data_IF_620436479945
#
_entry.id   IF_620436479945
#
_cell.length_a   1.000
_cell.length_b   1.000
_cell.length_c   1.000
_cell.angle_alpha   90.00
_cell.angle_beta   90.00
_cell.angle_gamma   90.00
#
_symmetry.space_group_name_H-M   'P 1'
#
loop_
_entity.id
_entity.type
_entity.pdbx_description
1 polymer ?
#
# COMPACT_ATOMS: atom_id res chain seq x y z
N UNK A 1 -4.95 -6.11 -17.12
CA UNK A 1 -5.70 -5.43 -16.23
C UNK A 1 -5.59 -6.05 -15.10
N UNK A 2 -5.11 -5.19 -13.79
CA UNK A 2 -4.91 -5.94 -12.91
C UNK A 2 -6.12 -5.90 -11.68
N UNK A 3 -6.44 -7.09 -11.78
CA UNK A 3 -7.85 -7.43 -10.55
C UNK A 3 -8.19 -7.15 -9.09
N UNK A 4 -6.76 -6.11 -9.09
CA UNK A 4 -6.73 -5.86 -7.58
C UNK A 4 -6.10 -4.44 -7.20
N UNK A 5 -6.62 -3.64 -6.12
CA UNK A 5 -6.21 -2.41 -5.84
C UNK A 5 -6.18 -2.35 -4.74
N UNK A 6 -4.74 -1.96 -3.73
CA UNK A 6 -4.27 -2.28 -2.39
C UNK A 6 -4.03 -1.14 -1.46
N UNK A 7 -4.71 0.15 -2.17
CA UNK A 7 -4.63 1.44 -1.47
C UNK A 7 -5.73 2.56 -1.82
N UNK A 8 -6.40 2.63 -1.00
CA UNK A 8 -7.43 3.64 -1.28
C UNK A 8 -7.84 3.89 0.55
N UNK A 9 -8.58 5.15 0.23
CA UNK A 9 -9.26 6.17 1.35
C UNK A 9 -10.63 6.24 1.19
N UNK A 10 -11.12 6.35 2.70
CA UNK A 10 -12.40 6.70 2.86
C UNK A 10 -12.94 7.95 3.76
N UNK A 11 -14.06 8.03 3.72
CA UNK A 11 -14.48 9.05 4.25
C UNK A 11 -14.32 9.59 6.08
N UNK A 12 -13.43 8.28 6.40
CA UNK A 12 -13.09 8.49 7.64
C UNK A 12 -11.77 9.00 7.40
N UNK A 13 -10.88 10.02 6.89
CA UNK A 13 -10.63 10.96 6.49
C UNK A 13 -11.42 12.41 5.88
N UNK A 14 -11.13 13.10 6.27
CA UNK A 14 -12.25 14.16 5.55
C UNK A 14 -11.47 14.47 4.08
N UNK A 15 -10.21 14.31 3.88
CA UNK A 15 -9.95 14.98 3.04
C UNK A 15 -10.28 13.91 1.75
N UNK A 16 -10.49 12.13 2.53
CA UNK A 16 -11.72 11.54 0.99
C UNK A 16 -13.31 11.23 1.42
N UNK A 17 -13.40 10.73 0.25
CA UNK A 17 -14.96 11.21 -0.25
C UNK A 17 -15.81 10.15 -0.25
N UNK A 18 -15.37 8.81 -0.35
CA UNK A 18 -16.27 7.78 -0.41
C UNK A 18 -15.98 6.56 0.39
N UNK A 19 -17.12 5.70 0.71
CA UNK A 19 -17.39 5.21 1.83
C UNK A 19 -17.17 3.51 1.24
N UNK A 20 -17.00 2.85 1.97
CA UNK A 20 -17.03 1.00 1.66
C UNK A 20 -18.10 0.66 0.91
N UNK A 21 -19.34 1.05 0.94
CA UNK A 21 -20.18 0.57 -0.33
C UNK A 21 -20.10 1.14 -1.33
N UNK A 22 -19.06 2.39 -1.36
CA UNK A 22 -19.05 3.03 -2.88
C UNK A 22 -17.73 2.23 -3.14
N UNK A 23 -16.72 2.26 -2.79
CA UNK A 23 -15.81 0.92 -3.03
C UNK A 23 -15.99 -0.24 -3.52
N UNK A 24 -17.57 -1.00 -2.89
CA UNK A 24 -17.81 -2.51 -3.39
C UNK A 24 -18.01 -2.29 -4.72
N UNK A 25 -19.44 -1.38 -4.54
CA UNK A 25 -20.03 -0.93 -6.12
C UNK A 25 -19.19 -0.58 -7.22
N UNK A 26 -18.15 0.02 -7.17
CA UNK A 26 -17.14 0.48 -8.12
C UNK A 26 -16.35 -0.94 -8.05
N UNK A 27 -16.08 -1.62 -7.21
CA UNK A 27 -14.79 -2.73 -7.70
C UNK A 27 -15.80 -3.86 -8.58
N UNK A 28 -17.32 -3.81 -8.33
CA UNK A 28 -18.12 -4.66 -9.15
C UNK A 28 -18.22 -4.11 -10.73
N UNK A 29 -18.85 -2.93 -10.73
CA UNK A 29 -18.35 -1.89 -11.74
C UNK A 29 -17.23 -2.83 -13.19
N UNK A 30 -15.96 -2.07 -12.02
CA UNK A 30 -14.93 -2.45 -12.94
C UNK A 30 -14.04 -3.80 -12.89
N UNK A 31 -15.02 -4.74 -12.30
CA UNK A 31 -14.53 -6.01 -12.51
C UNK A 31 -12.96 -6.27 -11.49
N UNK A 32 -12.74 -5.40 -11.03
CA UNK A 32 -11.88 -5.67 -9.16
C UNK A 32 -12.30 -6.83 -8.58
N UNK A 33 -11.24 -7.47 -8.11
CA UNK A 33 -12.08 -8.75 -7.80
C UNK A 33 -12.15 -8.55 -6.02
N UNK A 34 -10.28 -7.94 -6.00
CA UNK A 34 -10.16 -7.80 -4.35
C UNK A 34 -9.78 -6.75 -3.58
N UNK A 35 -9.60 -6.25 -3.39
CA UNK A 35 -9.26 -4.48 -2.84
C UNK A 35 -9.36 -4.15 -1.43
N UNK A 36 -7.96 -3.56 -1.01
CA UNK A 36 -7.95 -2.90 0.73
C UNK A 36 -8.61 -2.02 0.27
N UNK A 37 -9.16 -1.15 1.81
CA UNK A 37 -9.40 -0.50 2.51
C UNK A 37 -8.36 -0.07 3.48
N UNK A 38 -7.19 1.17 3.27
CA UNK A 38 -6.20 1.65 3.91
C UNK A 38 -6.09 2.98 4.16
N UNK A 39 -7.15 3.16 5.20
CA UNK A 39 -7.24 4.84 5.63
C UNK A 39 -5.99 4.95 6.32
N UNK A 40 -5.55 5.88 6.33
CA UNK A 40 -4.63 6.74 7.48
C UNK A 40 -4.64 6.35 8.48
N UNK A 41 -2.90 6.16 8.90
CA UNK A 41 -3.08 5.42 10.24
C UNK A 41 -3.36 7.03 11.83
N UNK A 42 -3.53 6.46 12.84
CA UNK A 42 -4.18 7.62 13.78
C UNK A 42 -3.09 8.67 14.43
N UNK A 43 -2.27 8.68 13.81
CA UNK A 43 -1.13 9.66 14.36
C UNK A 43 -1.14 10.89 13.44
N UNK A 44 -1.55 10.74 12.26
CA UNK A 44 -1.64 11.68 11.17
C UNK A 44 -2.86 12.63 11.68
N UNK A 45 -2.89 13.79 10.87
CA UNK A 45 -3.92 15.10 11.04
C UNK A 45 -4.89 14.38 9.75
N UNK A 46 -6.31 14.88 10.29
CA UNK A 46 -7.34 13.82 9.54
C UNK A 46 -7.77 12.94 9.35
N UNK A 47 -6.65 12.04 10.32
CA UNK A 47 -7.14 10.46 10.32
C UNK A 47 -7.66 10.14 11.45
N UNK A 48 -8.65 8.50 10.77
CA UNK A 48 -10.21 8.25 12.18
C UNK A 48 -8.92 7.91 13.38
N UNK A 49 -9.92 7.64 14.23
CA UNK A 49 -9.56 7.38 16.00
C UNK A 49 -9.23 5.65 15.25
N UNK A 50 -8.29 5.25 16.47
CA UNK A 50 -7.89 4.02 16.55
C UNK A 50 -8.93 2.75 16.08
N UNK A 51 -9.62 3.46 16.92
CA UNK A 51 -10.97 1.97 16.41
C UNK A 51 -11.98 1.75 15.55
N UNK A 52 -11.69 2.36 14.82
CA UNK A 52 -11.94 2.13 12.99
C UNK A 52 -11.07 1.42 12.70
N UNK A 53 -9.78 1.45 12.91
CA UNK A 53 -9.13 0.21 12.64
C UNK A 53 -9.34 -1.24 13.46
N UNK A 54 -9.71 -1.04 14.77
CA UNK A 54 -9.63 -2.55 15.54
C UNK A 54 -11.40 -2.86 14.92
N UNK A 55 -12.15 -2.29 14.90
CA UNK A 55 -13.63 -2.43 14.14
C UNK A 55 -13.70 -3.31 13.25
N UNK A 56 -13.00 -2.61 11.82
CA UNK A 56 -12.91 -3.77 10.28
C UNK A 56 -13.13 -5.06 11.02
N UNK A 57 -12.39 -5.48 11.91
CA UNK A 57 -13.02 -7.09 11.58
C UNK A 57 -14.96 -7.51 11.79
N UNK A 58 -15.45 -6.47 12.11
CA UNK A 58 -16.58 -7.40 11.71
C UNK A 58 -16.92 -6.57 10.24
N UNK A 59 -16.32 -6.47 9.59
CA UNK A 59 -16.71 -6.36 7.90
C UNK A 59 -17.16 -7.50 7.60
N UNK A 60 -18.13 -7.67 6.35
CA UNK A 60 -17.90 -8.98 4.93
C UNK A 60 -16.81 -9.37 4.88
N UNK A 61 -16.37 -10.67 4.50
CA UNK A 61 -15.42 -10.62 3.85
C UNK A 61 -15.59 -10.42 2.58
N UNK A 62 -16.74 -11.10 1.86
CA UNK A 62 -17.15 -10.98 0.21
C UNK A 62 -18.90 -10.36 0.25
N UNK A 63 -18.79 -9.23 -0.89
CA UNK A 63 -19.64 -8.38 -0.83
C UNK A 63 -20.12 -8.49 -2.59
N UNK A 64 -21.25 -9.07 -3.15
CA UNK A 64 -21.27 -9.19 -4.80
C UNK A 64 -20.17 -9.59 -5.46
N UNK A 65 -19.45 -10.77 -4.47
CA UNK A 65 -18.44 -11.68 -5.15
C UNK A 65 -16.90 -10.59 -5.60
N UNK A 66 -16.78 -9.63 -4.10
CA UNK A 66 -15.72 -9.15 -4.41
C UNK A 66 -15.16 -9.25 -2.93
N UNK A 67 -14.21 -9.21 -3.08
CA UNK A 67 -13.35 -9.69 -1.59
C UNK A 67 -12.74 -8.19 -1.00
N UNK A 68 -12.39 -7.92 0.47
CA UNK A 68 -12.46 -6.76 1.08
C UNK A 68 -11.19 -7.27 2.39
N UNK A 69 -10.35 -6.66 2.33
CA UNK A 69 -9.11 -6.64 3.16
C UNK A 69 -9.37 -5.45 3.63
N UNK A 70 -9.12 -5.87 4.96
CA UNK A 70 -8.95 -4.63 6.22
C UNK A 70 -7.90 -4.04 6.32
N UNK A 71 -7.13 -3.09 5.90
CA UNK A 71 -6.30 -2.66 6.31
C UNK A 71 -5.98 -1.32 6.53
N UNK A 72 -4.67 -0.83 6.74
CA UNK A 72 -4.16 0.66 7.27
C UNK A 72 -2.96 1.16 5.96
N UNK A 73 -2.75 2.28 6.22
CA UNK A 73 -1.77 3.31 5.77
C UNK A 73 -1.36 3.72 7.00
N UNK A 74 -0.09 2.98 7.57
CA UNK A 74 0.49 3.31 8.94
C UNK A 74 1.50 4.39 8.60
N UNK A 75 1.47 5.14 9.18
CA UNK A 75 2.73 6.38 9.70
C UNK A 75 4.10 5.95 9.90
N UNK A 76 5.24 6.14 8.99
CA UNK A 76 6.31 6.10 9.66
C UNK A 76 6.26 6.89 10.62
N UNK A 77 6.53 6.99 12.21
CA UNK A 77 6.97 7.92 12.94
C UNK A 77 8.47 7.98 13.65
N UNK A 78 9.65 6.92 13.62
CA UNK A 78 11.18 7.84 13.47
C UNK A 78 11.77 6.27 12.91
N UNK A 79 12.89 6.56 13.24
CA UNK A 79 14.25 6.09 13.00
C UNK A 79 14.55 4.51 12.97
N UNK A 80 13.59 4.24 14.34
CA UNK A 80 13.66 2.90 14.64
C UNK A 80 12.93 1.79 13.79
N UNK A 81 12.17 2.56 12.68
CA UNK A 81 10.80 2.03 12.33
C UNK A 81 9.49 1.63 12.90
N UNK A 82 9.27 2.42 14.07
CA UNK A 82 8.24 2.37 14.25
C UNK A 82 6.80 2.38 13.85
N UNK A 83 5.79 2.41 13.70
CA UNK A 83 4.49 2.83 13.00
C UNK A 83 3.58 2.65 14.18
N UNK A 84 2.31 3.58 13.72
CA UNK A 84 1.10 4.13 14.10
C UNK A 84 0.26 2.77 14.36
N UNK A 85 0.24 1.50 14.31
CA UNK A 85 -0.21 0.31 14.74
C UNK A 85 0.11 0.01 15.82
N UNK A 86 -1.21 -0.18 16.92
CA UNK A 86 -1.20 -1.07 17.83
C UNK A 86 -1.18 -2.67 18.12
N UNK A 87 -1.41 -2.88 18.73
CA UNK A 87 -0.94 -4.60 18.63
C UNK A 87 -2.51 -4.78 18.08
N UNK A 88 -3.84 -4.35 19.25
CA UNK A 88 -5.00 -4.41 19.10
C UNK A 88 -5.63 -3.98 17.31
N UNK A 89 -4.95 -3.45 16.88
CA UNK A 89 -5.08 -3.12 15.58
C UNK A 89 -4.49 -3.90 14.35
N UNK A 90 -3.12 -4.78 14.92
CA UNK A 90 -2.53 -5.37 13.81
C UNK A 90 -3.83 -7.19 13.70
N UNK A 91 -4.46 -7.22 15.34
CA UNK A 91 -5.24 -8.70 15.60
C UNK A 91 -6.34 -8.47 14.40
N UNK A 92 -6.80 -6.77 13.90
CA UNK A 92 -8.17 -7.09 12.84
C UNK A 92 -7.60 -6.80 11.51
N UNK A 93 -6.62 -6.30 11.24
CA UNK A 93 -6.05 -6.09 10.17
C UNK A 93 -5.30 -7.21 9.46
N UNK A 94 -5.63 -7.63 7.76
CA UNK A 94 -5.11 -8.31 6.82
C UNK A 94 -3.87 -7.69 6.02
N UNK A 95 -3.89 -6.34 5.63
CA UNK A 95 -2.53 -5.75 5.01
C UNK A 95 -2.09 -4.38 5.58
N UNK A 96 -0.97 -3.90 5.98
CA UNK A 96 -0.04 -3.04 6.68
C UNK A 96 1.03 -2.49 5.56
N UNK A 97 0.04 -1.24 5.44
CA UNK A 97 0.94 -0.41 4.48
C UNK A 97 1.70 0.42 5.50
N UNK A 98 2.89 1.25 5.00
CA UNK A 98 3.08 2.06 6.05
C UNK A 98 4.17 3.32 4.78
N UNK A 99 3.75 4.29 5.09
CA UNK A 99 4.84 5.70 4.34
C UNK A 99 5.03 6.95 5.38
N UNK A 100 5.51 7.73 4.55
CA UNK A 100 6.14 9.32 5.33
C UNK A 100 4.93 10.08 4.93
N UNK A 101 4.34 10.26 5.98
CA UNK A 101 3.60 11.90 6.08
C UNK A 101 4.20 12.37 7.10
N UNK A 102 3.98 14.05 6.29
CA UNK A 102 4.68 15.53 6.82
C UNK A 102 3.97 15.37 8.58
N UNK A 103 3.11 15.53 8.68
CA UNK A 103 2.57 15.28 9.97
C UNK A 103 2.90 14.25 11.68
N UNK A 104 3.52 13.52 10.36
CA UNK A 104 3.92 12.60 11.76
C UNK A 104 5.42 12.04 11.57
N UNK A 105 5.86 12.35 10.25
CA UNK A 105 7.66 12.36 10.24
C UNK A 105 7.75 13.60 9.09
N UNK A 106 8.39 14.51 9.52
CA UNK A 106 8.61 15.65 8.48
C UNK A 106 9.86 15.12 8.07
N UNK A 107 10.18 15.58 6.14
CA UNK A 107 10.98 15.35 5.06
C UNK A 107 12.26 15.38 5.92
N UNK A 108 13.07 15.01 6.19
CA UNK A 108 14.77 14.82 6.54
C UNK A 108 15.62 15.15 5.52
N UNK A 109 17.15 14.99 5.69
CA UNK A 109 18.28 14.40 5.10
C UNK A 109 17.86 12.34 4.40
N UNK A 110 18.74 13.04 3.29
CA UNK A 110 19.29 11.38 2.74
C UNK A 110 18.76 10.26 3.23
N UNK A 111 20.08 10.16 4.74
CA UNK A 111 20.47 9.26 5.44
C UNK A 111 19.43 8.93 6.28
N UNK A 112 18.75 10.12 7.04
CA UNK A 112 17.72 9.61 8.09
C UNK A 112 16.42 9.27 7.42
N UNK A 113 15.64 9.32 6.50
CA UNK A 113 14.60 8.89 5.40
C UNK A 113 15.32 7.85 5.03
N UNK A 114 16.01 7.33 4.96
CA UNK A 114 16.71 5.75 4.56
C UNK A 114 16.41 5.07 5.82
N UNK A 115 17.69 5.24 6.51
CA UNK A 115 17.44 4.71 8.01
C UNK A 115 15.99 4.58 8.58
N UNK A 116 15.29 5.29 8.70
CA UNK A 116 13.44 5.20 8.60
C UNK A 116 12.74 3.54 8.19
N UNK A 117 12.84 3.97 7.17
CA UNK A 117 12.32 3.26 5.91
C UNK A 117 12.84 1.63 5.85
N UNK A 118 14.19 1.79 6.12
CA UNK A 118 14.79 0.57 6.01
C UNK A 118 14.54 -0.20 7.28
N UNK A 119 14.50 0.38 8.56
CA UNK A 119 13.80 -0.15 9.80
C UNK A 119 12.55 -0.65 9.39
N UNK A 120 11.85 0.23 9.27
CA UNK A 120 10.20 -0.37 9.09
C UNK A 120 10.17 -1.47 8.39
N UNK A 121 10.87 -1.33 6.95
CA UNK A 121 10.90 -2.70 6.25
C UNK A 121 11.48 -3.91 6.91
N UNK A 122 12.58 -3.62 7.91
CA UNK A 122 12.79 -4.94 8.74
C UNK A 122 12.64 -5.36 10.05
N UNK A 123 11.76 -4.23 10.30
CA UNK A 123 10.33 -4.71 11.75
C UNK A 123 10.13 -5.95 11.37
N UNK A 124 9.38 -6.27 10.19
CA UNK A 124 8.82 -7.92 10.52
C UNK A 124 7.33 -7.20 10.24
N UNK A 125 6.81 -5.96 10.87
CA UNK A 125 5.13 -5.51 10.78
C UNK A 125 5.01 -5.10 9.24
N UNK A 126 5.19 -5.01 8.36
CA UNK A 126 5.02 -4.15 7.51
C UNK A 126 5.09 -5.42 5.84
N UNK A 127 4.03 -4.91 5.17
CA UNK A 127 3.47 -5.58 3.91
C UNK A 127 3.97 -5.15 2.33
N UNK A 128 3.52 -3.36 2.61
CA UNK A 128 3.97 -2.65 1.45
C UNK A 128 4.74 -1.02 2.07
N UNK A 129 5.66 -0.52 1.64
CA UNK A 129 5.79 0.41 1.41
C UNK A 129 5.12 1.70 0.41
N UNK A 130 4.40 2.59 0.89
CA UNK A 130 3.65 3.27 -0.07
C UNK A 130 4.40 4.29 -0.45
N UNK A 131 4.47 4.72 -1.65
CA UNK A 131 5.02 5.84 -2.34
C UNK A 131 6.22 6.35 -2.01
N UNK A 132 7.30 5.39 -2.14
CA UNK A 132 8.93 5.47 -1.99
C UNK A 132 8.96 6.17 -2.98
N UNK A 133 8.95 6.43 -3.96
CA UNK A 133 8.94 7.41 -5.48
C UNK A 133 9.34 9.00 -4.71
N UNK A 134 8.50 9.36 -3.67
CA UNK A 134 7.82 10.70 -3.57
C UNK A 134 9.16 11.97 -2.84
N UNK A 135 9.42 12.70 -4.28
CA UNK A 135 10.31 13.86 -3.81
C UNK A 135 11.01 14.22 -3.06
N UNK A 136 9.38 14.71 -1.66
CA UNK A 136 10.03 15.52 -0.82
C UNK A 136 10.56 14.20 0.18
N UNK A 137 10.42 12.88 0.16
CA UNK A 137 11.64 12.29 1.09
C UNK A 137 12.81 12.07 0.42
N UNK A 138 14.30 12.09 0.01
CA UNK A 138 15.06 11.63 -0.84
C UNK A 138 15.61 10.70 -0.07
N UNK A 139 15.90 9.86 -0.71
CA UNK A 139 16.15 8.17 0.07
C UNK A 139 17.14 7.40 -0.51
N UNK A 140 17.69 6.59 -0.66
CA UNK A 140 18.84 5.24 -1.26
C UNK A 140 18.13 4.29 -1.60
N UNK A 141 17.08 4.74 -2.64
CA UNK A 141 16.70 3.55 -3.52
C UNK A 141 17.17 2.42 -3.66
N UNK A 142 18.16 1.76 -3.97
CA UNK A 142 19.00 0.80 -3.77
C UNK A 142 18.90 -0.24 -2.62
N UNK A 143 19.16 0.75 -1.79
CA UNK A 143 19.16 0.40 -0.59
C UNK A 143 18.34 -0.03 -0.11
N UNK A 144 17.13 0.58 -0.07
CA UNK A 144 15.79 0.15 0.16
C UNK A 144 15.04 -1.05 -0.65
N UNK A 145 15.51 -0.65 -1.97
CA UNK A 145 15.11 -2.16 -2.86
C UNK A 145 15.33 -3.49 -1.96
N UNK A 146 17.13 -3.52 -1.48
CA UNK A 146 17.72 -4.39 -1.74
C UNK A 146 17.09 -5.02 -0.11
N UNK A 147 16.76 -3.98 1.17
CA UNK A 147 16.14 -4.31 2.33
C UNK A 147 14.42 -4.88 2.04
N UNK A 148 13.75 -4.19 1.23
CA UNK A 148 12.34 -4.47 0.90
C UNK A 148 12.79 -5.87 0.30
N UNK A 149 13.53 -7.11 -0.31
CA UNK A 149 13.58 -7.64 -1.61
C UNK A 149 14.05 -8.81 0.17
N UNK A 150 14.91 -8.55 1.11
CA UNK A 150 15.44 -9.36 1.57
C UNK A 150 14.04 -9.72 2.99
N UNK A 151 13.28 -8.79 3.33
CA UNK A 151 12.36 -8.58 4.20
C UNK A 151 10.92 -8.73 3.82
N UNK A 152 10.84 -9.31 2.49
CA UNK A 152 9.51 -9.81 1.62
C UNK A 152 8.90 -9.18 2.12
N UNK A 153 9.52 -7.37 1.59
CA UNK A 153 8.26 -6.10 1.86
C UNK A 153 8.25 -5.56 0.55
N UNK A 154 6.88 -5.47 -0.15
CA UNK A 154 6.60 -4.87 -1.19
C UNK A 154 7.14 -3.30 -1.46
N UNK A 155 7.10 -2.66 -2.07
CA UNK A 155 7.36 -1.68 -2.80
C UNK A 155 6.43 -0.85 -3.74
N UNK A 156 5.45 0.19 -3.04
CA UNK A 156 4.39 0.71 -3.91
C UNK A 156 4.93 1.36 -5.35
N UNK A 157 4.34 1.07 -6.29
CA UNK A 157 4.17 2.42 -7.78
C UNK A 157 2.60 2.49 -7.69
N UNK A 158 2.60 3.96 -7.31
CA UNK A 158 1.66 5.12 -6.66
C UNK A 158 0.53 6.07 -7.74
N UNK A 159 0.07 5.46 -8.09
CA UNK A 159 -0.88 6.18 -9.73
C UNK A 159 -1.58 7.00 -9.12
N UNK A 160 -1.17 7.59 -7.95
CA UNK A 160 -1.78 8.82 -8.09
C UNK A 160 -0.60 10.42 -7.85
N UNK A 161 0.65 9.49 -7.35
CA UNK A 161 2.17 10.61 -7.93
C UNK A 161 1.97 10.62 -8.92
N UNK A 162 1.56 10.67 -10.05
CA UNK A 162 1.82 11.33 -11.54
C UNK A 162 0.73 12.16 -11.94
N UNK A 163 -0.48 12.08 -11.37
CA UNK A 163 -1.58 12.74 -11.94
C UNK A 163 -1.88 13.86 -10.79
N UNK A 164 -1.95 13.63 -9.05
CA UNK A 164 -2.43 15.10 -8.03
C UNK A 164 -1.78 15.01 -7.39
N UNK A 165 -0.96 14.31 -7.29
CA UNK A 165 0.16 13.84 -5.62
C UNK A 165 1.76 14.21 -6.01
N UNK A 166 2.57 14.80 -5.37
CA UNK A 166 3.69 14.08 -5.24
C UNK A 166 4.75 14.48 -6.61
N UNK A 167 4.01 15.93 -7.08
CA UNK A 167 4.80 16.59 -8.79
C UNK A 167 6.37 16.12 -8.34
N UNK A 168 6.78 15.46 -9.34
CA UNK A 168 8.34 15.01 -9.39
C UNK A 168 8.65 13.44 -9.64
N UNK A 169 7.60 12.87 -9.24
CA UNK A 169 7.77 11.35 -8.60
C UNK A 169 8.23 10.31 -10.00
N UNK A 170 8.13 11.10 -11.28
CA UNK A 170 8.25 10.13 -12.69
C UNK A 170 9.53 9.65 -12.60
N UNK A 171 10.82 10.35 -12.10
CA UNK A 171 12.13 9.72 -11.96
C UNK A 171 12.22 8.51 -11.00
N UNK A 172 11.74 8.88 -9.95
CA UNK A 172 11.92 8.07 -8.64
C UNK A 172 11.22 7.19 -8.81
N UNK A 173 10.02 6.98 -8.97
CA UNK A 173 9.24 5.54 -9.23
C UNK A 173 9.96 4.54 -10.39
N UNK A 174 10.91 5.29 -11.43
CA UNK A 174 10.93 4.87 -12.10
C UNK A 174 12.39 3.77 -11.81
N UNK A 175 13.27 4.76 -10.78
CA UNK A 175 14.32 4.18 -10.34
C UNK A 175 13.84 3.25 -9.59
N UNK A 176 12.95 2.95 -8.43
CA UNK A 176 12.30 2.47 -7.46
C UNK A 176 12.00 1.27 -7.86
N UNK A 177 11.25 1.32 -9.58
CA UNK A 177 10.88 -0.05 -10.33
C UNK A 177 12.31 -0.28 -10.73
N UNK A 178 13.01 -0.10 -11.42
CA UNK A 178 14.41 -0.64 -11.56
C UNK A 178 15.09 -1.33 -10.67
N UNK A 179 15.09 -0.23 -9.18
CA UNK A 179 15.72 -1.46 -7.81
C UNK A 179 15.22 -2.30 -7.84
N UNK A 180 13.96 -2.23 -7.82
CA UNK A 180 12.93 -3.55 -7.16
C UNK A 180 13.63 -4.92 -7.93
N UNK A 181 13.43 -4.66 -9.67
CA UNK A 181 13.15 -6.07 -10.74
C UNK A 181 15.10 -5.92 -10.27
N UNK A 182 16.14 -5.40 -10.30
CA UNK A 182 17.50 -5.68 -10.19
C UNK A 182 17.18 -6.45 -8.56
N UNK A 183 17.04 -6.17 -7.68
CA UNK A 183 17.15 -7.00 -6.63
C UNK A 183 15.87 -8.31 -6.44
N UNK A 184 15.36 -8.54 -6.78
CA UNK A 184 14.56 -9.40 -7.15
C UNK A 184 13.16 -9.29 -6.31
N UNK A 185 13.14 -8.05 -5.60
CA UNK A 185 11.48 -7.61 -4.75
C UNK A 185 10.29 -8.28 -5.49
N UNK A 186 9.39 -7.22 -4.50
CA UNK A 186 8.06 -7.09 -5.21
C UNK A 186 7.16 -5.97 -5.17
N UNK A 187 6.41 -5.69 -6.03
CA UNK A 187 5.91 -4.44 -6.62
C UNK A 187 4.20 -4.67 -6.42
N UNK A 188 3.74 -3.65 -5.75
CA UNK A 188 2.17 -3.24 -5.35
C UNK A 188 2.17 -2.38 -5.74
N UNK A 189 0.67 -2.58 -6.62
CA UNK A 189 -0.14 -0.96 -7.47
C UNK A 189 -0.86 -1.03 -6.27
N UNK A 190 -0.97 0.54 -6.24
CA UNK A 190 -2.01 1.39 -5.16
C UNK A 190 -2.39 2.73 -6.26
N UNK A 191 -4.16 2.67 -6.31
CA UNK A 191 -4.22 4.03 -6.85
C UNK A 191 -4.08 5.06 -6.06
N UNK A 192 -4.62 4.90 -4.56
CA UNK A 192 -4.25 5.76 -3.81
C UNK A 192 -5.75 6.78 -4.05
N UNK A 193 -6.73 6.04 -4.43
CA UNK A 193 -7.93 6.63 -4.28
C UNK A 193 -8.30 7.27 -3.04
N UNK A 194 -9.02 8.51 -3.45
CA UNK A 194 -9.18 8.87 -2.51
C UNK A 194 -10.98 9.41 -2.81
N UNK A 195 -11.26 8.74 -3.81
CA UNK A 195 -12.60 8.77 -4.10
C UNK A 195 -12.82 7.13 -5.10
N UNK A 196 -13.72 6.26 -5.17
CA UNK A 196 -14.29 5.15 -5.68
C UNK A 196 -14.08 5.09 -7.40
N UNK A 197 -13.83 6.41 -7.94
CA UNK A 197 -13.67 6.70 -9.03
C UNK A 197 -12.66 6.64 -9.80
N UNK A 198 -11.51 6.75 -9.16
CA UNK A 198 -10.07 6.25 -9.86
C UNK A 198 -9.64 4.78 -9.01
N UNK A 199 -10.20 3.90 -8.13
CA UNK A 199 -10.22 2.48 -7.99
C UNK A 199 -10.33 1.85 -9.13
N UNK A 200 -8.55 0.84 -8.91
CA UNK A 200 -8.00 0.07 -10.55
C UNK A 200 -7.78 1.06 -11.17
N UNK A 201 -7.36 2.05 -11.68
CA UNK A 201 -6.81 3.06 -12.28
C UNK A 201 -5.45 2.82 -11.98
N UNK A 202 -4.68 1.88 -12.72
CA UNK A 202 -3.04 1.62 -12.87
C UNK A 202 -2.34 2.26 -13.91
N UNK A 203 -3.20 2.94 -15.25
CA UNK A 203 -2.75 3.25 -16.42
C UNK A 203 -1.40 4.22 -16.13
N UNK A 204 -1.03 5.01 -15.49
CA UNK A 204 0.60 5.60 -15.18
C UNK A 204 1.29 4.56 -14.26
N UNK A 205 1.20 4.20 -13.88
CA UNK A 205 1.93 3.23 -13.32
C UNK A 205 2.49 1.63 -13.90
N UNK A 206 1.70 1.41 -15.25
CA UNK A 206 1.78 0.32 -16.28
C UNK A 206 3.22 0.76 -17.05
N UNK A 207 2.75 2.60 -17.91
CA UNK A 207 3.71 3.34 -18.78
C UNK A 207 4.96 2.77 -17.75
N UNK A 208 5.46 3.07 -16.06
CA UNK A 208 6.63 3.24 -15.80
C UNK A 208 7.14 1.46 -15.20
N UNK A 209 6.56 0.65 -14.54
CA UNK A 209 7.00 -0.68 -14.95
C UNK A 209 7.32 -1.11 -16.58
N UNK A 210 6.70 -0.92 -17.70
CA UNK A 210 7.06 -1.30 -18.97
C UNK A 210 7.94 -0.31 -19.38
N UNK A 211 8.54 0.47 -18.90
CA UNK A 211 9.74 1.29 -19.15
C UNK A 211 11.24 0.88 -18.54
N UNK A 212 10.76 -0.04 -17.68
CA UNK A 212 12.16 -0.72 -17.11
C UNK A 212 11.93 -1.91 -17.44
N UNK A 213 10.62 -2.88 -18.07
CA UNK A 213 10.83 -3.88 -18.37
C UNK A 213 10.60 -4.83 -17.08
N UNK A 214 9.82 -4.44 -15.67
CA UNK A 214 9.21 -4.87 -15.06
C UNK A 214 9.25 -5.97 -15.28
N UNK A 215 9.18 -7.38 -14.27
CA UNK A 215 8.65 -8.58 -14.75
C UNK A 215 7.74 -9.27 -13.84
N UNK A 216 6.82 -9.36 -14.86
CA UNK A 216 5.39 -9.70 -14.08
C UNK A 216 4.66 -10.37 -13.09
N UNK A 217 5.64 -11.87 -13.12
CA UNK A 217 5.32 -12.31 -12.26
C UNK A 217 6.07 -11.51 -10.82
N UNK A 218 6.74 -10.46 -10.58
CA UNK A 218 6.84 -9.91 -9.08
C UNK A 218 5.80 -8.87 -9.36
N UNK A 219 4.85 -8.38 -9.73
CA UNK A 219 3.52 -7.78 -9.58
C UNK A 219 2.58 -8.85 -8.59
N UNK A 220 2.13 -8.06 -7.79
CA UNK A 220 1.25 -8.26 -6.35
C UNK A 220 -0.58 -8.49 -6.94
N UNK A 221 -0.48 -7.61 -7.79
CA UNK A 221 -1.96 -7.21 -8.21
C UNK A 221 -2.68 -8.01 -9.43
N UNK A 222 -1.00 -8.57 -9.77
CA UNK A 222 -2.15 -9.93 -10.92
C UNK A 222 -3.48 -10.64 -10.85
N UNK A 223 -2.81 -11.44 -9.67
CA UNK A 223 -4.38 -12.04 -9.50
C UNK A 223 -4.65 -11.90 -7.86
N UNK A 224 -5.82 -11.88 -7.27
CA UNK A 224 -6.27 -12.38 -6.00
C UNK A 224 -5.20 -13.76 -5.23
N UNK A 225 -5.09 -14.65 -6.19
CA UNK A 225 -4.37 -15.78 -5.09
C UNK A 225 -2.86 -15.49 -4.96
N UNK A 226 -2.28 -14.17 -5.86
CA UNK A 226 -0.97 -14.17 -5.78
C UNK A 226 -0.89 -13.68 -4.53
N UNK A 227 -1.44 -12.19 -4.53
CA UNK A 227 -1.79 -11.45 -2.99
C UNK A 227 -1.50 -12.40 -2.02
N UNK A 228 -2.70 -13.08 -2.09
CA UNK A 228 -3.35 -13.77 -0.50
C UNK A 228 -1.88 -14.88 -0.57
N UNK A 229 -1.20 -15.43 -1.56
CA UNK A 229 -0.31 -16.28 -0.83
C UNK A 229 0.82 -15.35 -0.36
N UNK A 230 1.61 -14.43 -0.98
CA UNK A 230 2.08 -13.58 -0.49
C UNK A 230 1.92 -12.97 1.09
N UNK A 231 0.71 -12.48 1.29
CA UNK A 231 0.25 -11.94 2.91
C UNK A 231 0.53 -13.62 3.36
N UNK A 232 -0.32 -14.50 3.16
CA UNK A 232 0.04 -15.93 4.15
C UNK A 232 1.63 -16.28 4.33
N UNK A 233 2.55 -15.85 3.13
CA UNK A 233 3.78 -16.22 3.07
C UNK A 233 4.56 -15.63 4.71
N UNK A 234 3.78 -14.05 4.77
CA UNK A 234 4.10 -12.81 5.54
C UNK A 234 3.34 -13.33 7.20
N UNK A 235 2.83 -14.68 7.57
CA UNK A 235 2.27 -15.01 8.67
C UNK A 235 0.82 -14.68 8.86
N UNK A 236 -0.04 -14.03 7.58
CA UNK A 236 -1.77 -14.15 7.67
C UNK A 236 -2.22 -15.28 7.52
N UNK A 237 -3.06 -15.80 8.62
CA UNK A 237 -3.90 -17.08 8.24
C UNK A 237 -4.70 -16.98 6.96
N UNK A 238 -4.90 -17.99 6.46
CA UNK A 238 -5.51 -18.25 5.26
C UNK A 238 -7.53 -17.52 5.84
N UNK A 239 -7.70 -16.85 4.51
CA UNK A 239 -9.05 -16.46 4.83
C UNK A 239 -10.03 -17.10 3.68
N UNK A 240 -10.97 -17.80 4.48
CA UNK A 240 -11.99 -19.30 3.76
C UNK A 240 -12.79 -18.08 2.89
N UNK A 241 -13.54 -17.57 3.21
CA UNK A 241 -13.99 -16.31 2.34
C UNK A 241 -13.38 -16.38 0.85
N UNK A 242 -11.88 -16.05 0.64
CA UNK A 242 -11.87 -16.27 -0.56
C UNK A 242 -10.94 -17.27 -0.93
N UNK A 243 -11.45 -18.33 -1.36
CA UNK A 243 -10.67 -19.65 -1.30
C UNK A 243 -11.25 -19.56 -2.98
N UNK A 244 -12.49 -18.83 -3.08
CA UNK A 244 -12.99 -18.72 -5.05
C UNK A 244 -12.25 -17.47 -5.29
N UNK A 245 -11.78 -16.55 -5.17
CA UNK A 245 -11.19 -15.68 -5.68
C UNK A 245 -10.09 -15.35 -6.41
#
# INVERSE_FOLDING_TARGET
MYPVDLHMHTVASTHAYSTLSDYIAEAKRKGIKLFAITDHGPDMEDAPHHWHFINMRIWPRLVDGVGILRGIEANIKNINGEIDCSGKMFDSLDLIIAGFHEPVFAPHDKETNTQAMIATIASGKVHIISHPGNPKYPVEVKAIAQAAAKHHVALEINNSSFLHSRKGSEDNCRAVAAAVRDAGGWVALGSDSHTAFTLGDFTECRKILDAVNFPEDRILNVSPQRLLAFLESRGMAPVPEFAEL
#
